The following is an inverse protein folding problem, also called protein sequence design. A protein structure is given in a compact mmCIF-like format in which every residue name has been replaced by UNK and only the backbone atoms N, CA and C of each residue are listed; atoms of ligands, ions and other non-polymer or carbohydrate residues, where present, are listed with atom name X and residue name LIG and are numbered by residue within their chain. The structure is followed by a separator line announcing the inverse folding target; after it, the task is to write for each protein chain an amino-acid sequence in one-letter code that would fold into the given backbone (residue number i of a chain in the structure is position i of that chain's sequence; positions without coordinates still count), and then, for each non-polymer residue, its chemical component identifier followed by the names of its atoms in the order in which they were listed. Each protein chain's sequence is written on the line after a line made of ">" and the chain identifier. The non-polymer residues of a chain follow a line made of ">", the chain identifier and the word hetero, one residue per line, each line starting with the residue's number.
data_IF_715453678258
#
_entry.id   IF_715453678258
#
_cell.length_a   1.000
_cell.length_b   1.000
_cell.length_c   1.000
_cell.angle_alpha   90.00
_cell.angle_beta   90.00
_cell.angle_gamma   90.00
#
_symmetry.space_group_name_H-M   'P 1'
#
loop_
_entity.id
_entity.type
_entity.pdbx_description
1 polymer ?
#
# COMPACT_ATOMS: atom_id res chain seq x y z
N UNK A 1 24.85 -7.37 2.60
CA UNK A 1 23.84 -8.46 1.67
C UNK A 1 23.75 -7.73 0.54
N UNK A 2 23.68 -7.49 -0.77
CA UNK A 2 23.53 -6.86 -1.89
C UNK A 2 22.43 -7.60 -2.18
N UNK A 3 21.37 -6.55 -3.18
CA UNK A 3 20.14 -7.09 -4.04
C UNK A 3 20.42 -8.23 -4.60
N UNK A 4 19.49 -8.99 -4.76
CA UNK A 4 19.74 -10.51 -5.72
C UNK A 4 19.42 -9.60 -6.99
N UNK A 5 17.98 -9.30 -6.98
CA UNK A 5 16.89 -9.19 -8.12
C UNK A 5 16.96 -7.30 -8.12
N UNK A 6 16.49 -7.54 -9.77
CA UNK A 6 15.94 -5.82 -9.58
C UNK A 6 14.77 -5.75 -10.79
N UNK A 7 13.89 -5.02 -10.25
CA UNK A 7 12.51 -4.56 -11.27
C UNK A 7 12.67 -3.18 -11.94
N UNK A 8 13.03 -2.93 -13.16
CA UNK A 8 13.37 -1.98 -13.72
C UNK A 8 11.95 -1.32 -14.74
N UNK A 9 11.93 -0.65 -15.45
CA UNK A 9 10.43 0.01 -15.75
C UNK A 9 11.26 -0.37 -17.52
N UNK A 10 10.36 -0.32 -18.20
CA UNK A 10 11.14 -0.50 -19.63
C UNK A 10 10.92 0.84 -20.06
N UNK A 11 11.84 1.35 -20.99
CA UNK A 11 11.88 2.78 -21.83
C UNK A 11 10.51 2.81 -22.15
N UNK A 12 9.54 2.14 -22.96
CA UNK A 12 8.42 2.72 -23.14
C UNK A 12 7.28 2.45 -22.32
N UNK A 13 7.21 2.55 -21.16
CA UNK A 13 6.75 2.16 -20.32
C UNK A 13 5.81 1.86 -20.06
N UNK A 14 5.25 0.59 -20.87
CA UNK A 14 4.56 -0.14 -21.11
C UNK A 14 4.80 -1.57 -20.02
N UNK A 15 5.75 -1.74 -19.54
CA UNK A 15 6.14 -2.75 -18.63
C UNK A 15 6.84 -2.82 -17.82
N UNK A 16 7.57 -4.15 -17.46
CA UNK A 16 9.13 -4.08 -16.56
C UNK A 16 9.66 -5.31 -16.69
N UNK A 17 11.26 -5.09 -16.49
CA UNK A 17 12.44 -6.41 -16.49
C UNK A 17 12.55 -6.66 -15.41
N UNK A 18 12.64 -7.87 -14.85
CA UNK A 18 12.53 -8.36 -14.14
C UNK A 18 14.40 -9.65 -14.32
N UNK A 19 15.23 -8.88 -13.66
CA UNK A 19 16.59 -8.90 -13.86
C UNK A 19 16.89 -9.79 -12.10
N UNK A 20 17.84 -10.97 -13.10
CA UNK A 20 18.67 -11.87 -11.78
C UNK A 20 20.05 -10.74 -11.74
N UNK A 21 21.09 -10.66 -10.43
CA UNK A 21 21.26 -9.94 -10.15
C UNK A 21 23.12 -11.18 -10.52
N UNK A 22 24.22 -10.52 -10.41
CA UNK A 22 25.33 -11.74 -9.72
C UNK A 22 25.14 -12.21 -8.80
N UNK A 23 24.66 -11.55 -7.49
CA UNK A 23 24.43 -12.36 -5.85
C UNK A 23 23.48 -13.24 -5.99
N UNK A 24 22.63 -13.17 -7.09
CA UNK A 24 21.66 -14.67 -6.87
C UNK A 24 22.27 -15.79 -7.29
N UNK A 25 23.34 -15.83 -7.67
CA UNK A 25 23.81 -17.22 -8.55
C UNK A 25 22.77 -17.51 -10.03
N UNK A 26 21.86 -16.65 -10.13
CA UNK A 26 20.96 -16.69 -11.51
C UNK A 26 21.61 -16.14 -12.29
N UNK A 27 20.98 -16.43 -14.04
CA UNK A 27 21.22 -15.41 -14.95
C UNK A 27 19.93 -15.85 -15.43
N UNK A 28 19.63 -14.22 -16.10
CA UNK A 28 18.67 -14.24 -16.88
C UNK A 28 17.80 -12.98 -16.94
N UNK A 29 16.81 -12.50 -17.35
CA UNK A 29 15.86 -11.65 -16.81
C UNK A 29 14.24 -11.96 -17.98
N UNK A 30 13.58 -11.13 -17.14
CA UNK A 30 12.02 -11.49 -17.68
C UNK A 30 11.53 -10.63 -18.31
N UNK A 31 10.96 -10.40 -19.12
CA UNK A 31 10.07 -9.17 -19.66
C UNK A 31 8.46 -9.31 -19.11
N UNK A 32 7.95 -8.64 -18.59
CA UNK A 32 6.56 -8.67 -18.16
C UNK A 32 6.23 -7.04 -18.76
N UNK A 33 4.62 -7.67 -19.19
CA UNK A 33 3.68 -6.64 -19.28
C UNK A 33 2.93 -5.98 -18.38
N UNK A 34 2.54 -5.24 -18.15
CA UNK A 34 1.53 -4.85 -16.98
C UNK A 34 0.81 -5.93 -16.32
N UNK A 35 0.04 -6.24 -16.78
CA UNK A 35 -1.01 -7.34 -16.46
C UNK A 35 0.01 -8.62 -15.92
N UNK A 36 1.32 -8.75 -16.51
CA UNK A 36 2.18 -10.12 -16.07
C UNK A 36 2.02 -9.49 -14.60
N UNK A 37 3.12 -8.11 -15.07
CA UNK A 37 3.22 -7.74 -13.59
C UNK A 37 2.36 -7.62 -12.22
N UNK A 38 1.18 -7.14 -12.35
CA UNK A 38 0.04 -7.17 -11.46
C UNK A 38 0.03 -8.28 -11.18
N UNK A 39 -0.12 -9.73 -11.89
CA UNK A 39 -0.37 -11.16 -11.55
C UNK A 39 0.88 -11.20 -10.73
N UNK A 40 2.28 -10.93 -11.05
CA UNK A 40 3.15 -11.39 -10.25
C UNK A 40 3.29 -10.34 -8.77
N UNK A 41 2.86 -9.35 -8.65
CA UNK A 41 2.67 -8.44 -7.49
C UNK A 41 1.57 -9.61 -6.70
N UNK A 42 -0.01 -9.77 -6.93
CA UNK A 42 -0.71 -10.03 -6.20
C UNK A 42 -0.30 -11.05 -5.86
N UNK A 43 0.56 -12.35 -6.53
CA UNK A 43 1.16 -13.80 -6.14
C UNK A 43 1.68 -13.55 -4.72
N UNK A 44 2.76 -12.53 -5.23
CA UNK A 44 4.19 -11.87 -4.10
C UNK A 44 3.40 -11.53 -3.01
N UNK A 45 2.18 -10.62 -2.88
CA UNK A 45 1.72 -10.26 -2.25
C UNK A 45 0.85 -11.49 -0.94
N UNK A 46 0.38 -11.94 -1.57
CA UNK A 46 -0.12 -13.55 -0.63
C UNK A 46 0.36 -14.52 -0.11
N UNK A 47 1.99 -14.49 -0.87
CA UNK A 47 2.48 -15.03 -0.68
C UNK A 47 3.66 -14.65 0.76
N UNK A 48 3.48 -13.29 0.68
CA UNK A 48 3.87 -12.62 2.15
C UNK A 48 3.36 -12.27 2.92
N UNK A 49 1.87 -11.90 2.73
CA UNK A 49 0.96 -12.05 3.72
C UNK A 49 1.44 -13.29 5.12
N UNK A 50 1.07 -14.71 4.17
CA UNK A 50 1.31 -15.60 5.10
C UNK A 50 2.40 -15.94 5.68
N UNK A 51 3.65 -15.75 4.98
CA UNK A 51 5.15 -15.76 5.66
C UNK A 51 5.01 -14.33 7.03
N UNK A 52 4.04 -13.41 6.85
CA UNK A 52 4.06 -12.46 7.87
C UNK A 52 3.05 -12.93 8.60
N UNK A 53 2.33 -13.96 8.87
CA UNK A 53 1.50 -14.11 9.88
C UNK A 53 1.53 -14.41 11.23
N UNK A 54 1.22 -13.86 11.98
CA UNK A 54 1.64 -14.15 13.27
C UNK A 54 3.02 -12.86 13.66
N UNK A 55 3.58 -12.41 12.75
CA UNK A 55 4.36 -11.64 13.37
C UNK A 55 3.69 -10.22 13.61
N UNK A 56 4.68 -9.72 14.37
CA UNK A 56 4.52 -8.22 14.89
C UNK A 56 4.88 -7.13 13.47
N UNK A 57 3.92 -6.11 13.30
CA UNK A 57 3.80 -5.39 12.10
C UNK A 57 4.77 -4.27 12.32
N UNK A 58 5.89 -3.96 11.32
CA UNK A 58 7.18 -2.89 11.28
C UNK A 58 6.09 -1.88 11.94
N UNK A 59 6.59 -0.69 12.67
CA UNK A 59 5.92 0.78 12.93
C UNK A 59 5.75 1.38 11.66
N UNK A 60 4.68 2.47 11.93
CA UNK A 60 4.72 2.96 10.28
C UNK A 60 5.21 4.86 10.77
N UNK A 61 5.86 4.70 11.91
CA UNK A 61 6.50 6.39 11.91
C UNK A 61 6.86 7.04 11.05
N UNK A 62 8.09 6.47 10.64
CA UNK A 62 9.03 7.08 9.46
C UNK A 62 9.39 6.31 8.62
N UNK A 63 8.83 4.95 8.01
CA UNK A 63 8.17 4.27 6.44
C UNK A 63 7.87 5.45 5.45
N UNK A 64 8.77 4.78 4.74
CA UNK A 64 8.48 5.60 3.45
C UNK A 64 6.82 4.37 2.57
N UNK A 65 6.46 5.94 2.22
CA UNK A 65 4.85 5.03 1.32
C UNK A 65 4.91 5.98 0.02
N UNK A 66 4.04 5.30 -0.47
CA UNK A 66 3.40 6.03 -1.65
C UNK A 66 2.04 6.75 -1.61
N UNK A 67 1.85 7.83 -1.26
CA UNK A 67 0.25 8.54 -1.59
C UNK A 67 -0.62 8.39 -2.20
N UNK A 68 -1.61 7.77 -1.85
CA UNK A 68 -2.76 7.30 -2.97
C UNK A 68 -4.09 8.31 -3.07
N UNK A 69 -3.98 9.23 -3.93
CA UNK A 69 -4.56 10.24 -4.38
C UNK A 69 -6.07 9.85 -5.23
N UNK A 70 -7.37 10.57 -5.17
CA UNK A 70 -8.15 9.62 -5.50
C UNK A 70 -8.78 8.99 -6.03
N UNK A 71 -8.47 7.65 -4.86
CA UNK A 71 -8.64 6.09 -5.25
C UNK A 71 -10.18 5.53 -4.94
N UNK A 72 -10.61 4.86 -5.34
CA UNK A 72 -12.01 4.48 -5.60
C UNK A 72 -11.90 3.32 -4.05
N UNK A 73 -12.50 3.81 -2.97
CA UNK A 73 -12.74 3.16 -2.15
C UNK A 73 -13.91 2.75 -1.32
N UNK A 74 -14.36 2.21 -0.51
CA UNK A 74 -15.41 1.70 0.25
C UNK A 74 -15.30 1.58 2.31
N UNK A 75 -16.13 2.00 2.68
CA UNK A 75 -16.03 1.18 4.04
C UNK A 75 -17.28 0.46 4.31
N UNK A 76 -17.30 -0.39 4.77
CA UNK A 76 -17.82 -1.79 5.36
C UNK A 76 -18.04 -1.67 7.13
N UNK A 77 -18.73 -2.48 7.28
CA UNK A 77 -19.04 -2.79 8.89
C UNK A 77 -18.46 -4.71 8.76
N UNK A 78 -17.25 -4.68 9.43
CA UNK A 78 -16.40 -5.76 10.10
C UNK A 78 -17.08 -6.76 10.99
N UNK A 79 -18.07 -8.14 10.41
CA UNK A 79 -18.86 -8.91 11.28
C UNK A 79 -17.97 -9.11 12.17
N UNK A 80 -16.77 -9.81 12.43
CA UNK A 80 -15.95 -10.68 12.48
C UNK A 80 -15.50 -9.71 13.51
N UNK A 81 -14.90 -8.69 13.74
CA UNK A 81 -14.44 -7.74 14.70
C UNK A 81 -15.25 -6.77 15.37
N UNK A 82 -16.56 -6.98 14.88
CA UNK A 82 -17.55 -5.64 15.27
C UNK A 82 -17.26 -4.01 14.86
N UNK A 83 -15.83 -4.29 13.75
CA UNK A 83 -15.35 -3.08 13.59
C UNK A 83 -15.42 -2.66 12.23
N UNK A 84 -14.40 -2.13 11.42
CA UNK A 84 -14.81 -1.33 10.10
C UNK A 84 -13.80 -1.70 9.08
N UNK A 85 -14.38 -2.52 7.97
CA UNK A 85 -12.91 -2.13 6.87
C UNK A 85 -13.06 -0.85 5.90
N UNK A 86 -12.03 -0.61 5.74
CA UNK A 86 -11.48 0.40 4.91
C UNK A 86 -11.16 -0.13 3.45
N UNK A 87 -11.73 -0.92 2.59
CA UNK A 87 -11.00 -0.97 1.47
C UNK A 87 -11.21 0.24 0.09
N UNK A 88 -9.49 -0.15 -0.54
CA UNK A 88 -9.45 0.60 -1.79
C UNK A 88 -8.49 0.39 -2.55
N UNK A 89 -8.91 0.91 -3.95
CA UNK A 89 -7.73 0.59 -4.84
C UNK A 89 -6.43 1.40 -4.92
N UNK A 90 -5.53 0.15 -4.34
CA UNK A 90 -4.15 0.91 -4.47
C UNK A 90 -3.36 0.74 -5.67
N UNK A 91 -2.73 2.13 -6.19
CA UNK A 91 -2.18 1.96 -7.54
C UNK A 91 -0.97 0.86 -8.11
N UNK A 92 -0.15 0.53 -6.77
CA UNK A 92 0.86 0.00 -6.79
C UNK A 92 0.42 -1.53 -6.63
N UNK A 93 -0.75 -1.73 -5.67
CA UNK A 93 -1.13 -3.15 -5.24
C UNK A 93 -1.94 -4.09 -5.47
N UNK A 94 -3.12 -3.16 -6.35
CA UNK A 94 -4.39 -3.68 -6.53
C UNK A 94 -5.48 -2.86 -4.91
N UNK A 95 -6.37 -3.82 -5.12
CA UNK A 95 -7.55 -4.00 -4.19
C UNK A 95 -6.83 -4.10 -2.53
N UNK A 96 -6.78 -3.28 -1.66
CA UNK A 96 -6.07 -3.26 -0.68
C UNK A 96 -6.79 -2.59 0.55
N UNK A 97 -7.24 -3.55 1.88
CA UNK A 97 -8.36 -3.57 3.43
C UNK A 97 -7.24 -3.71 4.08
N UNK A 98 -7.66 -2.23 5.28
CA UNK A 98 -7.31 -2.26 6.35
C UNK A 98 -8.95 -2.33 7.17
N UNK A 99 -8.80 -3.25 8.28
CA UNK A 99 -10.19 -3.93 9.53
C UNK A 99 -9.26 -2.57 10.58
N UNK A 100 -10.58 -1.31 11.11
CA UNK A 100 -10.46 -1.30 11.98
C UNK A 100 -11.21 -1.53 13.29
N UNK A 101 -10.63 -2.00 14.22
CA UNK A 101 -11.55 -2.30 15.79
C UNK A 101 -12.25 -1.55 16.07
N UNK A 102 -12.87 -1.73 17.61
CA UNK A 102 -13.70 -0.47 17.48
C UNK A 102 -13.13 0.88 17.89
N UNK A 103 -12.00 0.63 19.06
CA UNK A 103 -10.87 1.40 19.78
C UNK A 103 -10.43 2.43 18.42
N UNK A 104 -9.60 1.62 17.10
CA UNK A 104 -9.17 2.33 16.51
C UNK A 104 -10.10 3.00 15.51
N UNK A 105 -11.34 2.33 15.46
CA UNK A 105 -12.20 3.25 14.55
C UNK A 105 -12.45 4.57 15.28
N UNK A 106 -12.25 4.96 16.72
CA UNK A 106 -12.91 5.82 17.04
C UNK A 106 -11.86 6.85 17.10
N UNK A 107 -10.56 6.42 17.52
CA UNK A 107 -8.91 6.57 16.94
C UNK A 107 -9.02 7.96 15.48
N UNK A 108 -9.43 6.71 14.56
CA UNK A 108 -9.56 7.57 13.34
C UNK A 108 -10.49 8.52 13.42
N UNK A 109 -11.63 8.74 14.11
CA UNK A 109 -12.72 9.76 14.05
C UNK A 109 -12.55 10.59 14.66
N UNK A 110 -11.64 10.64 15.78
CA UNK A 110 -11.28 11.77 16.37
C UNK A 110 -10.13 12.26 15.69
N UNK A 111 -9.06 11.85 15.17
CA UNK A 111 -8.23 12.05 14.54
C UNK A 111 -8.70 13.14 13.02
N UNK A 112 -9.28 12.86 12.33
CA UNK A 112 -9.96 13.25 11.23
C UNK A 112 -10.81 14.44 11.98
N UNK A 113 -11.76 14.32 12.72
CA UNK A 113 -12.23 15.45 13.28
C UNK A 113 -10.90 16.92 13.54
N UNK A 114 -10.52 16.09 14.26
CA UNK A 114 -8.92 17.36 14.47
C UNK A 114 -8.41 18.36 13.59
N UNK A 115 -8.09 17.16 12.40
CA UNK A 115 -7.72 17.60 11.06
C UNK A 115 -8.59 18.62 10.64
N UNK A 116 -10.06 18.31 10.41
CA UNK A 116 -10.88 19.50 9.65
C UNK A 116 -11.02 20.59 10.57
N UNK A 117 -10.62 20.47 11.95
CA UNK A 117 -11.07 21.78 12.57
C UNK A 117 -9.92 22.77 12.52
N UNK A 118 -8.19 22.27 12.59
CA UNK A 118 -6.65 22.70 12.10
C UNK A 118 -7.24 23.30 10.41
N UNK A 119 -7.69 22.56 9.55
CA UNK A 119 -7.82 23.25 8.39
C UNK A 119 -8.88 24.14 8.07
N UNK A 120 -9.88 24.29 9.12
CA UNK A 120 -10.96 25.18 8.86
C UNK A 120 -10.11 26.51 9.50
N UNK A 121 -9.94 26.52 10.45
CA UNK A 121 -9.29 27.61 11.10
C UNK A 121 -7.70 28.10 10.67
N UNK A 122 -7.33 27.34 9.77
CA UNK A 122 -6.42 27.88 8.52
C UNK A 122 -6.95 28.67 7.36
N UNK A 123 -8.16 27.87 7.09
CA UNK A 123 -8.95 28.63 5.64
C UNK A 123 -9.28 30.12 6.16
N UNK A 124 -9.74 29.97 7.43
CA UNK A 124 -10.55 31.49 7.95
C UNK A 124 -9.43 32.91 8.34
N UNK A 125 -7.82 32.74 7.69
CA UNK A 125 -7.03 33.30 8.26
C UNK A 125 -5.98 33.45 7.06
N UNK A 126 -7.15 33.75 5.82
CA UNK A 126 -6.40 33.88 4.39
C UNK A 126 -6.39 36.06 4.76
N UNK A 127 -5.07 36.82 4.48
CA UNK A 127 -5.62 37.98 4.90
C UNK A 127 -5.73 38.55 3.27
N UNK A 128 -6.64 39.63 3.28
CA UNK A 128 -7.12 40.25 2.56
C UNK A 128 -6.15 41.17 1.83
#
# INVERSE_FOLDING_TARGET
>A
MGARMQVVQKDDGTGATLRFLEGSGLEGEIDLTLDQLSQLIASLGRVRFAMTAGQAQPPIGNAPFLPVYSTNWALQIDALTEGSTLAFQHPAFGPVGLVFGPEDAEKLVNGLKHHRAIMSTNTSRRPS
#
